data_IF_217483270362
#
_entry.id   IF_217483270362
#
_cell.length_a   1.000
_cell.length_b   1.000
_cell.length_c   1.000
_cell.angle_alpha   90.00
_cell.angle_beta   90.00
_cell.angle_gamma   90.00
#
_symmetry.space_group_name_H-M   'P 1'
#
loop_
_entity.id
_entity.type
_entity.pdbx_description
1 polymer ?
#
# COMPACT_ATOMS: atom_id res chain seq x y z
N UNK A 1 7.74 0.75 -15.17
CA UNK A 1 7.75 1.33 -14.32
C UNK A 1 9.38 0.89 -13.85
N UNK A 2 9.85 2.07 -12.74
CA UNK A 2 11.43 1.92 -12.45
C UNK A 2 11.41 1.01 -11.44
N UNK A 3 12.27 -0.22 -11.68
CA UNK A 3 13.04 -0.60 -10.63
C UNK A 3 13.14 0.13 -8.84
N UNK A 4 12.66 -1.07 -8.34
CA UNK A 4 12.53 -0.14 -6.60
C UNK A 4 13.86 0.55 -6.21
N UNK A 5 15.04 -0.50 -6.98
CA UNK A 5 16.19 0.26 -6.59
C UNK A 5 16.69 1.60 -7.33
N UNK A 6 15.56 2.44 -8.38
CA UNK A 6 15.90 3.52 -8.87
C UNK A 6 15.34 4.41 -7.94
N UNK A 7 14.34 4.10 -7.50
CA UNK A 7 13.39 4.66 -6.31
C UNK A 7 14.49 5.06 -5.10
N UNK A 8 15.20 4.37 -4.71
CA UNK A 8 15.91 4.10 -3.90
C UNK A 8 17.33 5.05 -3.82
N UNK A 9 18.04 4.94 -5.16
CA UNK A 9 19.13 6.13 -5.89
C UNK A 9 17.98 7.24 -5.63
N UNK A 10 16.98 7.65 -5.98
CA UNK A 10 16.30 8.83 -6.00
C UNK A 10 16.03 9.50 -4.39
N UNK A 11 15.67 8.33 -3.93
CA UNK A 11 15.83 9.06 -1.90
C UNK A 11 17.22 8.91 -1.61
N UNK A 12 18.24 8.54 -2.08
CA UNK A 12 19.44 9.29 -2.09
C UNK A 12 20.14 10.23 -2.21
N UNK A 13 19.73 10.39 -3.37
CA UNK A 13 19.75 12.02 -4.03
C UNK A 13 18.82 12.69 -3.09
N UNK A 14 17.70 13.05 -2.63
CA UNK A 14 17.05 13.61 -2.04
C UNK A 14 17.53 14.11 -0.50
N UNK A 15 17.81 12.51 0.36
CA UNK A 15 17.95 12.46 1.50
C UNK A 15 19.30 12.49 1.84
N UNK A 16 20.28 11.99 0.84
CA UNK A 16 21.56 11.18 1.75
C UNK A 16 21.78 9.68 2.27
N UNK A 17 22.39 9.21 2.58
CA UNK A 17 22.94 8.31 2.52
C UNK A 17 22.96 6.92 1.40
N UNK A 18 22.62 5.41 1.82
CA UNK A 18 22.94 4.52 0.40
C UNK A 18 21.55 3.73 -0.18
N UNK A 19 21.39 3.55 -0.72
CA UNK A 19 20.56 2.82 -1.44
C UNK A 19 19.75 1.73 -0.77
N UNK A 20 20.73 1.11 0.32
CA UNK A 20 20.04 -0.02 0.73
C UNK A 20 19.03 0.98 2.05
N UNK A 21 19.70 2.24 2.53
CA UNK A 21 18.66 2.61 3.58
C UNK A 21 17.22 2.46 3.25
N UNK A 22 16.98 3.05 1.62
CA UNK A 22 15.42 3.53 0.96
C UNK A 22 14.40 2.17 0.43
N UNK A 23 15.44 0.79 0.06
CA UNK A 23 15.43 0.17 -0.83
C UNK A 23 14.09 -0.87 -0.08
N UNK A 24 14.18 -1.31 1.22
CA UNK A 24 13.21 -2.19 1.69
C UNK A 24 11.78 -1.06 1.91
N UNK A 25 11.52 0.13 1.69
CA UNK A 25 10.22 0.68 1.49
C UNK A 25 9.74 0.25 -0.02
N UNK A 26 10.71 0.98 -0.90
CA UNK A 26 10.35 0.80 -2.10
C UNK A 26 9.90 -0.49 -2.53
N UNK A 27 10.79 -1.12 -2.42
CA UNK A 27 10.22 -2.72 -2.64
C UNK A 27 9.32 -3.49 -2.06
N UNK A 28 8.85 -2.89 -0.75
CA UNK A 28 7.37 -3.07 -0.06
C UNK A 28 6.39 -2.55 -0.92
N UNK A 29 6.15 -1.52 -1.71
CA UNK A 29 5.42 -0.57 -2.72
C UNK A 29 5.04 -1.78 -3.79
N UNK A 30 6.21 -2.45 -4.38
CA UNK A 30 6.66 -3.04 -5.60
C UNK A 30 5.87 -4.49 -5.48
N UNK A 31 6.20 -4.87 -4.06
CA UNK A 31 5.99 -6.32 -3.72
C UNK A 31 4.80 -6.80 -4.34
N UNK A 32 3.49 -6.63 -4.45
CA UNK A 32 2.11 -6.41 -4.52
C UNK A 32 2.43 -7.01 -6.52
N UNK A 33 3.57 -7.06 -7.04
CA UNK A 33 4.13 -7.49 -8.39
C UNK A 33 3.92 -9.03 -8.33
N UNK A 34 4.30 -9.43 -6.87
CA UNK A 34 3.85 -11.30 -6.80
C UNK A 34 2.43 -11.21 -7.45
N UNK A 35 1.47 -10.73 -6.80
CA UNK A 35 0.31 -11.16 -7.08
C UNK A 35 -0.06 -10.84 -8.72
N UNK A 36 0.14 -9.93 -9.21
CA UNK A 36 0.58 -9.34 -10.81
C UNK A 36 1.02 -8.55 -11.27
N UNK A 37 1.34 -8.86 -12.74
CA UNK A 37 2.91 -8.64 -13.01
C UNK A 37 2.66 -7.19 -13.96
N UNK A 38 1.30 -6.80 -13.78
CA UNK A 38 0.90 -5.30 -14.71
C UNK A 38 0.56 -4.36 -14.01
N UNK A 39 0.32 -2.78 -14.35
CA UNK A 39 0.04 -1.90 -13.91
C UNK A 39 -0.85 -2.16 -12.10
N UNK A 40 -1.87 -3.00 -12.24
CA UNK A 40 -3.14 -3.00 -11.74
C UNK A 40 -2.11 -3.22 -10.20
N UNK A 41 -1.39 -4.14 -9.68
CA UNK A 41 -0.81 -4.32 -8.53
C UNK A 41 -0.48 -3.10 -7.78
N UNK A 42 -0.42 -1.60 -8.55
CA UNK A 42 -0.41 -0.90 -7.60
C UNK A 42 -1.71 -0.55 -7.07
N UNK A 43 -2.47 -1.08 -7.37
CA UNK A 43 -4.03 -0.66 -6.57
C UNK A 43 -3.90 -1.72 -5.15
N UNK A 44 -3.21 -2.26 -4.86
CA UNK A 44 -3.15 -2.57 -3.44
C UNK A 44 -2.38 -1.87 -2.53
N UNK A 45 -1.38 -0.85 -2.91
CA UNK A 45 -0.96 -0.35 -1.97
C UNK A 45 -0.34 1.19 -2.44
N UNK A 46 -0.40 1.42 -3.80
CA UNK A 46 0.66 2.81 -4.15
C UNK A 46 -0.61 4.04 -4.11
N UNK A 47 -1.71 3.70 -2.88
CA UNK A 47 -1.98 5.33 -2.94
C UNK A 47 -2.42 5.71 -1.30
N UNK A 48 -3.11 6.68 -1.03
CA UNK A 48 -2.72 7.42 0.46
C UNK A 48 -3.28 6.35 1.28
N UNK A 49 -3.94 5.58 1.93
CA UNK A 49 -3.94 4.61 2.85
C UNK A 49 -2.65 3.59 2.77
N UNK A 50 -1.91 3.30 1.44
CA UNK A 50 -1.00 2.50 1.55
C UNK A 50 0.37 3.49 2.20
N UNK A 51 0.57 4.66 1.74
CA UNK A 51 1.42 5.29 2.75
C UNK A 51 1.13 5.23 4.12
N UNK A 52 0.18 5.66 4.53
CA UNK A 52 -0.09 4.97 6.09
C UNK A 52 0.47 3.86 6.55
N UNK A 53 0.29 3.19 5.95
CA UNK A 53 0.37 1.19 5.85
C UNK A 53 2.15 1.22 5.87
N UNK A 54 2.55 1.84 5.22
CA UNK A 54 4.41 1.70 4.59
C UNK A 54 4.59 2.31 6.37
N UNK A 55 4.16 3.56 7.36
CA UNK A 55 4.65 4.13 8.30
C UNK A 55 4.47 3.25 9.45
N UNK A 56 3.24 2.27 9.26
CA UNK A 56 3.08 1.28 10.49
C UNK A 56 3.70 0.30 10.21
N UNK A 57 4.55 -0.07 9.31
CA UNK A 57 5.57 -1.39 9.27
C UNK A 57 6.71 -0.77 9.34
N UNK A 58 7.49 0.27 8.60
CA UNK A 58 8.62 0.83 9.03
C UNK A 58 9.04 1.66 10.02
N UNK A 59 8.24 1.95 10.52
CA UNK A 59 8.22 3.61 12.20
C UNK A 59 7.68 4.59 10.90
N UNK A 60 7.94 5.91 12.17
CA UNK A 60 7.35 6.74 11.53
C UNK A 60 8.16 7.50 10.71
N UNK A 61 9.50 7.55 11.35
CA UNK A 61 10.62 7.99 10.82
C UNK A 61 11.98 6.78 10.39
N UNK A 62 12.76 7.00 9.82
CA UNK A 62 13.68 6.50 9.43
C UNK A 62 15.36 6.72 10.01
N UNK A 63 15.83 6.68 10.51
CA UNK A 63 17.34 7.18 10.32
C UNK A 63 18.45 6.16 9.78
N UNK A 64 18.51 7.20 8.95
CA UNK A 64 19.62 6.14 7.38
C UNK A 64 20.95 6.30 7.82
N UNK A 65 21.90 5.76 7.31
CA UNK A 65 23.36 4.82 7.28
C UNK A 65 24.38 6.61 7.90
N UNK A 66 23.40 7.50 7.49
CA UNK A 66 23.95 9.14 8.01
C UNK A 66 24.09 9.51 9.49
N UNK A 67 22.97 8.87 9.82
CA UNK A 67 22.53 9.14 11.43
C UNK A 67 21.31 10.53 11.08
N UNK A 68 21.11 10.61 9.95
CA UNK A 68 19.58 11.35 9.55
C UNK A 68 17.91 11.07 9.85
N UNK A 69 17.41 11.79 10.38
CA UNK A 69 16.36 10.76 10.46
C UNK A 69 15.20 11.73 9.47
N UNK A 70 14.86 10.66 8.34
CA UNK A 70 13.61 10.40 7.68
C UNK A 70 12.06 10.84 7.62
N UNK A 71 11.50 11.38 7.81
CA UNK A 71 9.92 10.73 7.46
C UNK A 71 9.41 9.49 6.66
N UNK A 72 9.31 8.15 6.92
CA UNK A 72 8.92 7.54 5.97
C UNK A 72 7.52 8.12 5.01
N UNK A 73 7.13 8.32 5.39
CA UNK A 73 5.73 9.38 4.66
C UNK A 73 6.24 10.35 3.75
N UNK A 74 7.46 10.69 4.01
CA UNK A 74 7.84 11.38 2.41
C UNK A 74 8.66 10.63 1.32
N UNK A 75 9.00 9.55 1.36
CA UNK A 75 9.69 8.80 0.69
C UNK A 75 8.81 7.83 0.06
N UNK A 76 7.59 7.46 1.24
CA UNK A 76 6.64 6.74 0.46
C UNK A 76 5.50 7.94 -0.35
N UNK A 77 5.37 8.82 0.05
CA UNK A 77 4.86 10.24 -1.15
C UNK A 77 5.53 10.39 -2.25
N UNK A 78 6.89 10.36 -2.24
CA UNK A 78 8.16 10.52 -3.26
C UNK A 78 8.04 9.78 -3.94
N UNK A 79 8.04 8.12 -3.85
CA UNK A 79 7.47 6.67 -5.04
C UNK A 79 6.31 7.42 -5.19
N UNK A 80 5.06 7.48 -4.94
CA UNK A 80 3.58 7.95 -5.74
C UNK A 80 3.89 8.77 -6.79
N UNK A 81 4.80 10.03 -6.59
CA UNK A 81 4.58 10.80 -7.50
C UNK A 81 5.80 11.03 -8.55
N UNK A 82 6.88 9.74 -8.32
CA UNK A 82 7.91 9.08 -9.15
C UNK A 82 6.77 8.36 -10.31
N UNK A 83 5.54 7.62 -9.32
CA UNK A 83 5.27 6.50 -10.36
C UNK A 83 3.88 6.83 -11.02
N UNK A 84 3.45 8.21 -10.56
CA UNK A 84 1.88 8.90 -11.00
C UNK A 84 2.04 10.29 -11.30
N UNK A 85 2.72 10.79 -10.67
CA UNK A 85 2.94 12.58 -10.47
C UNK A 85 2.08 13.24 -9.59
N UNK A 86 1.60 12.14 -8.93
CA UNK A 86 0.36 12.39 -7.84
C UNK A 86 0.34 11.38 -6.96
N UNK A 87 -0.55 11.64 -5.60
CA UNK A 87 -0.74 10.63 -4.92
C UNK A 87 -2.31 10.64 -5.18
N UNK A 88 -2.28 9.14 -5.45
CA UNK A 88 -3.61 8.44 -5.84
C UNK A 88 -4.69 8.23 -4.61
N UNK A 89 -6.05 8.63 -4.50
CA UNK A 89 -6.71 7.99 -3.62
C UNK A 89 -6.94 6.33 -3.57
N UNK A 90 -7.28 5.37 -2.68
CA UNK A 90 -8.01 3.48 -3.03
C UNK A 90 -9.47 4.23 -3.72
N UNK A 91 -10.13 5.63 -3.44
CA UNK A 91 -11.10 5.63 -4.24
C UNK A 91 -11.05 5.59 -5.73
N UNK A 92 -9.77 6.21 -6.02
CA UNK A 92 -9.25 6.28 -7.79
C UNK A 92 -9.30 5.01 -8.20
N UNK A 93 -8.33 4.16 -7.66
CA UNK A 93 -9.06 2.59 -8.09
C UNK A 93 -10.73 2.00 -7.89
N UNK A 94 -10.82 2.29 -6.90
CA UNK A 94 -12.44 1.82 -6.66
C UNK A 94 -13.00 1.88 -7.65
N UNK A 95 -13.26 3.12 -8.34
CA UNK A 95 -14.56 3.71 -8.98
C UNK A 95 -14.02 3.16 -10.57
N UNK A 96 -12.98 2.02 -10.87
CA UNK A 96 -12.84 1.35 -12.05
C UNK A 96 -12.93 -0.30 -11.85
N UNK A 97 -13.70 -0.67 -10.80
CA UNK A 97 -14.13 -1.70 -10.61
C UNK A 97 -15.34 -1.93 -10.96
N UNK A 98 -15.46 -3.70 -11.69
CA UNK A 98 -16.30 -3.32 -12.74
C UNK A 98 -17.34 -4.63 -11.66
N UNK A 99 -18.71 -4.52 -11.15
CA UNK A 99 -19.08 -5.40 -10.22
C UNK A 99 -19.30 -6.65 -10.82
N UNK A 100 -18.73 -7.56 -10.55
CA UNK A 100 -19.11 -9.06 -10.01
C UNK A 100 -20.18 -9.97 -9.17
N UNK A 101 -21.03 -10.49 -9.70
CA UNK A 101 -22.00 -11.16 -8.48
C UNK A 101 -21.97 -12.33 -7.18
N UNK A 102 -20.22 -12.28 -7.36
CA UNK A 102 -19.64 -12.99 -6.42
C UNK A 102 -19.20 -11.53 -5.37
N UNK A 103 -19.16 -10.79 -5.44
CA UNK A 103 -18.52 -9.57 -5.04
C UNK A 103 -18.94 -9.11 -3.54
N UNK A 104 -20.60 -8.68 -4.24
CA UNK A 104 -21.74 -8.44 -3.01
C UNK A 104 -21.96 -9.49 -2.09
N UNK A 105 -21.81 -11.08 -2.26
CA UNK A 105 -22.71 -11.95 -2.22
C UNK A 105 -21.60 -12.55 -0.82
N UNK A 106 -23.11 -11.49 0.40
CA UNK A 106 -22.28 -11.67 1.79
C UNK A 106 -23.59 -12.76 2.15
N UNK A 107 -23.59 -13.77 3.30
CA UNK A 107 -24.23 -14.65 3.86
C UNK A 107 -25.13 -14.13 5.15
N UNK A 108 -25.82 -13.64 5.64
CA UNK A 108 -26.38 -13.38 7.32
C UNK A 108 -26.02 -14.73 8.12
N UNK A 109 -24.58 -14.38 7.94
CA UNK A 109 -24.16 -15.61 9.17
C UNK A 109 -24.58 -15.50 10.95
N UNK A 110 -25.24 -14.11 10.91
CA UNK A 110 -25.94 -13.60 12.35
C UNK A 110 -27.06 -14.43 12.67
N UNK A 111 -27.69 -15.20 11.48
CA UNK A 111 -29.11 -15.43 11.78
C UNK A 111 -29.00 -17.49 11.97
N UNK A 112 -27.86 -17.41 11.48
CA UNK A 112 -27.51 -19.39 11.86
C UNK A 112 -26.55 -19.26 13.77
N UNK A 113 -26.20 -18.11 13.95
CA UNK A 113 -24.98 -18.02 14.78
C UNK A 113 -25.94 -17.56 16.44
N UNK A 114 -26.66 -16.23 16.24
CA UNK A 114 -27.30 -15.95 17.28
C UNK A 114 -28.41 -16.33 17.72
N UNK A 115 -28.02 -16.84 18.89
CA UNK A 115 -29.02 -17.67 19.75
C UNK A 115 -30.79 -17.09 20.10
N UNK A 116 -31.27 -15.66 19.47
CA UNK A 116 -31.78 -14.78 19.80
C UNK A 116 -33.17 -15.20 18.45
N UNK A 117 -32.60 -15.71 17.19
CA UNK A 117 -33.00 -16.47 15.82
C UNK A 117 -33.33 -17.35 15.87
N UNK A 118 -32.49 -18.67 17.03
CA UNK A 118 -32.69 -20.08 16.46
C UNK A 118 -33.80 -20.44 17.47
N UNK A 119 -34.45 -20.07 18.21
CA UNK A 119 -35.82 -20.52 19.12
C UNK A 119 -36.73 -20.08 18.03
N UNK A 120 -37.18 -19.58 16.96
CA UNK A 120 -38.27 -19.51 15.80
C UNK A 120 -38.32 -20.52 14.73
N UNK A 121 -37.92 -21.71 14.80
CA UNK A 121 -38.08 -22.86 14.42
C UNK A 121 -38.17 -24.36 14.47
N UNK A 122 -38.94 -24.62 15.76
CA UNK A 122 -39.54 -25.15 16.63
C UNK A 122 -41.26 -25.09 16.36
#
# INVERSE_FOLDING_TARGET
MAHSYYHALSSVRQWGGTADDFLPIHTWFDESKLISADFRHRALRHHAEGIFLAERLFGVVLTISTGRVVPVRLIAEQHMREDFGFIPSFVDWLKEIRPQPWMGRAQPIHRSLDPAYGRLSE
#
